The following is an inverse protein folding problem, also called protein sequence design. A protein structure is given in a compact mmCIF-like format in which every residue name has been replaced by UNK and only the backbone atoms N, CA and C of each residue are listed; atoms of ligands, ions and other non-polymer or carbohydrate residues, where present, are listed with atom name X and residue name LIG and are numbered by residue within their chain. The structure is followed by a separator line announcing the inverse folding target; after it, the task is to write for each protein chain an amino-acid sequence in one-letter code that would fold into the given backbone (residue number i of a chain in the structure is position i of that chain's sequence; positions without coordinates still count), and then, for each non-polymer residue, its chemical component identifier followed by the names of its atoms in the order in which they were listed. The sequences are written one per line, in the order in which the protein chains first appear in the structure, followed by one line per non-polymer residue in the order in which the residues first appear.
data_IF_575759442953
#
_entry.id   IF_575759442953
#
_cell.length_a   1.000
_cell.length_b   1.000
_cell.length_c   1.000
_cell.angle_alpha   90.00
_cell.angle_beta   90.00
_cell.angle_gamma   90.00
#
_symmetry.space_group_name_H-M   'P 1'
#
loop_
_entity.id
_entity.type
_entity.pdbx_description
1 polymer ?
#
# COMPACT_ATOMS: atom_id res chain seq x y z
N UNK A 1 2.47 23.99 -1.03
CA UNK A 1 3.53 24.90 -0.56
C UNK A 1 4.24 24.56 0.83
N UNK A 2 3.67 24.91 1.54
CA UNK A 2 4.94 24.63 2.82
C UNK A 2 5.14 23.25 3.12
N UNK A 3 4.71 21.95 3.00
CA UNK A 3 4.85 21.37 3.10
C UNK A 3 5.78 20.27 2.29
N UNK A 4 5.89 21.01 0.73
CA UNK A 4 6.90 20.79 0.00
C UNK A 4 8.30 21.50 0.38
N UNK A 5 7.76 22.56 0.86
CA UNK A 5 8.75 23.45 1.43
C UNK A 5 9.88 22.59 2.45
N UNK A 6 9.02 22.62 3.33
CA UNK A 6 9.47 21.22 4.26
C UNK A 6 9.97 20.25 3.78
N UNK A 7 9.52 19.60 2.90
CA UNK A 7 10.54 18.62 2.54
C UNK A 7 11.77 18.53 1.78
N UNK A 8 11.81 19.66 1.19
CA UNK A 8 13.15 19.97 0.46
C UNK A 8 14.40 20.85 1.46
N UNK A 9 13.64 21.26 2.22
CA UNK A 9 15.39 21.30 3.36
C UNK A 9 15.31 20.24 4.03
N UNK A 10 14.94 18.82 3.83
CA UNK A 10 15.87 18.11 3.81
C UNK A 10 17.09 17.86 3.46
N UNK A 11 17.29 18.17 2.35
CA UNK A 11 18.65 18.37 1.32
C UNK A 11 19.74 19.33 2.20
N UNK A 12 20.77 18.92 2.33
CA UNK A 12 21.45 19.92 2.98
C UNK A 12 21.69 20.84 2.42
N UNK A 13 22.16 21.95 2.30
CA UNK A 13 22.57 23.34 1.53
C UNK A 13 20.85 24.01 1.30
N UNK A 14 20.17 23.67 1.64
CA UNK A 14 18.58 23.84 0.98
C UNK A 14 17.74 24.62 2.60
N UNK A 15 18.04 25.62 2.84
CA UNK A 15 17.21 26.27 3.66
C UNK A 15 15.74 26.86 3.24
N UNK A 16 15.23 27.31 3.99
CA UNK A 16 13.75 28.16 3.66
C UNK A 16 13.83 28.64 2.55
N UNK A 17 14.82 30.42 2.73
CA UNK A 17 14.91 30.81 1.08
C UNK A 17 14.93 30.35 -0.23
N UNK A 18 15.81 29.22 -0.49
CA UNK A 18 16.16 28.11 -1.58
C UNK A 18 15.17 27.28 -1.49
N UNK A 19 15.00 26.91 -0.37
CA UNK A 19 13.42 25.86 -0.81
C UNK A 19 12.54 26.13 -1.71
N UNK A 20 12.04 27.74 -1.07
CA UNK A 20 11.34 28.29 -1.51
C UNK A 20 11.50 28.83 -2.73
N UNK A 21 12.68 29.01 -3.40
CA UNK A 21 12.71 29.22 -4.56
C UNK A 21 12.65 28.13 -5.84
N UNK A 22 13.16 26.81 -4.97
CA UNK A 22 13.08 25.73 -5.72
C UNK A 22 11.39 25.29 -5.99
N UNK A 23 10.50 25.76 -5.13
CA UNK A 23 9.50 25.97 -5.29
C UNK A 23 8.62 26.70 -6.61
N UNK A 24 9.24 28.13 -6.57
CA UNK A 24 8.86 28.68 -7.76
C UNK A 24 9.26 28.69 -8.45
N UNK A 25 10.00 27.70 -9.20
CA UNK A 25 11.30 26.95 -10.15
C UNK A 25 10.27 25.73 -10.79
N UNK A 26 9.29 25.66 -10.02
CA UNK A 26 8.78 24.26 -10.36
C UNK A 26 9.17 23.27 -9.71
N UNK A 27 10.20 23.42 -9.00
CA UNK A 27 10.84 21.66 -8.36
C UNK A 27 10.59 21.90 -7.17
N UNK A 28 9.07 21.29 -6.93
CA UNK A 28 8.57 20.38 -5.76
C UNK A 28 8.88 19.48 -5.29
N UNK A 29 9.44 18.75 -5.96
CA UNK A 29 10.19 17.73 -5.39
C UNK A 29 11.56 17.05 -5.54
N UNK A 30 11.72 16.07 -4.76
CA UNK A 30 13.03 15.31 -5.11
C UNK A 30 13.57 14.94 -6.41
N UNK A 31 12.62 13.96 -6.84
CA UNK A 31 11.98 13.89 -8.31
C UNK A 31 12.17 14.39 -9.29
N UNK A 32 12.00 16.12 -9.48
CA UNK A 32 11.78 17.32 -10.15
C UNK A 32 13.58 17.43 -10.30
N UNK A 33 14.17 17.38 -9.14
CA UNK A 33 15.14 18.02 -8.73
C UNK A 33 16.51 17.42 -9.45
N UNK A 34 16.24 15.99 -9.32
CA UNK A 34 16.88 15.12 -9.68
C UNK A 34 16.99 15.14 -11.18
N UNK A 35 15.76 15.06 -11.96
CA UNK A 35 15.08 15.23 -13.51
C UNK A 35 15.93 15.97 -13.75
N UNK A 36 15.93 17.36 -13.17
CA UNK A 36 16.19 18.27 -13.91
C UNK A 36 18.19 18.65 -13.82
N UNK A 37 18.85 17.62 -12.96
CA UNK A 37 20.13 17.98 -13.20
C UNK A 37 20.82 19.28 -12.64
N UNK A 38 22.28 19.11 -12.94
CA UNK A 38 22.77 20.11 -12.18
C UNK A 38 22.88 21.25 -13.26
N UNK A 39 22.38 21.38 -14.84
CA UNK A 39 22.15 22.42 -15.58
C UNK A 39 20.53 22.86 -15.30
N UNK A 40 19.47 22.51 -14.87
CA UNK A 40 18.20 22.59 -14.44
C UNK A 40 18.61 23.49 -13.10
N UNK A 41 19.24 23.23 -12.17
CA UNK A 41 19.55 23.27 -10.50
C UNK A 41 20.23 24.59 -10.19
N UNK A 42 21.73 24.78 -11.38
CA UNK A 42 22.24 26.00 -11.49
C UNK A 42 21.81 27.28 -11.61
N UNK A 43 20.75 27.35 -12.45
CA UNK A 43 19.84 28.52 -12.59
C UNK A 43 18.85 28.81 -11.35
N UNK A 44 18.90 28.48 -10.54
CA UNK A 44 18.32 28.83 -9.61
C UNK A 44 18.99 29.80 -8.69
N UNK A 45 18.06 31.26 -8.41
CA UNK A 45 18.86 32.29 -7.76
C UNK A 45 19.41 31.91 -6.35
N UNK A 46 20.49 32.41 -6.73
CA UNK A 46 20.79 32.77 -5.19
C UNK A 46 21.37 30.98 -4.28
N UNK A 47 21.45 30.50 -5.55
CA UNK A 47 22.58 28.49 -5.23
C UNK A 47 23.98 28.94 -5.13
N UNK A 48 24.40 27.79 -3.71
CA UNK A 48 26.11 27.98 -4.30
C UNK A 48 26.30 27.20 -5.19
N UNK A 49 27.02 27.06 -5.96
CA UNK A 49 27.68 26.63 -7.45
C UNK A 49 28.38 25.17 -6.82
N UNK A 50 28.54 24.97 -6.07
CA UNK A 50 29.72 24.14 -4.83
C UNK A 50 28.62 23.12 -4.99
N UNK A 51 27.75 23.86 -4.44
CA UNK A 51 26.40 22.88 -3.90
C UNK A 51 25.86 22.19 -4.53
N UNK A 52 25.54 22.70 -6.11
CA UNK A 52 24.56 22.19 -7.48
C UNK A 52 24.65 20.91 -7.08
N UNK A 53 25.77 19.94 -7.66
CA UNK A 53 26.16 18.65 -7.61
C UNK A 53 26.09 17.81 -6.38
N UNK A 54 26.31 18.24 -5.59
CA UNK A 54 25.76 17.33 -4.15
C UNK A 54 24.63 17.63 -3.67
N UNK A 55 23.48 18.55 -4.07
CA UNK A 55 22.12 18.85 -4.13
C UNK A 55 21.43 17.85 -5.13
N UNK A 56 21.88 17.72 -6.08
CA UNK A 56 21.23 17.01 -7.69
C UNK A 56 20.92 15.28 -6.73
N UNK A 57 22.88 15.06 -6.08
CA UNK A 57 22.69 13.90 -5.66
C UNK A 57 22.26 13.16 -4.67
N UNK A 58 21.64 14.17 -3.77
CA UNK A 58 21.23 13.70 -2.73
C UNK A 58 19.22 13.53 -2.95
N UNK A 59 18.91 14.39 -3.83
CA UNK A 59 17.68 14.64 -4.68
C UNK A 59 17.70 12.61 -5.23
N UNK A 60 18.58 12.01 -6.37
CA UNK A 60 18.49 11.29 -6.47
C UNK A 60 18.80 10.16 -4.97
N UNK A 61 19.30 10.47 -4.79
CA UNK A 61 19.12 9.22 -3.16
C UNK A 61 17.83 9.38 -2.53
N UNK A 62 17.44 10.06 -2.00
CA UNK A 62 15.82 10.22 -1.62
C UNK A 62 15.00 9.89 -2.40
N UNK A 63 15.13 10.01 -4.23
CA UNK A 63 13.64 9.25 -4.99
C UNK A 63 14.42 7.93 -4.55
N UNK A 64 15.94 7.25 -4.60
CA UNK A 64 15.92 5.80 -4.71
C UNK A 64 15.78 4.65 -3.10
N UNK A 65 15.77 5.55 -2.73
CA UNK A 65 15.56 5.10 -1.12
C UNK A 65 13.80 5.38 -0.43
N UNK A 66 12.66 6.27 -1.15
CA UNK A 66 11.93 6.31 -1.64
C UNK A 66 10.73 5.10 -2.37
N UNK A 67 11.79 5.10 -3.73
CA UNK A 67 11.27 3.63 -4.41
C UNK A 67 11.79 2.39 -4.02
N UNK A 68 12.58 2.39 -3.17
CA UNK A 68 12.64 0.90 -2.39
C UNK A 68 11.71 0.67 -1.26
N UNK A 69 11.87 1.77 -0.33
CA UNK A 69 11.15 1.53 0.38
C UNK A 69 9.54 1.06 -0.01
N UNK A 70 9.20 2.11 -0.76
CA UNK A 70 7.94 1.56 -1.88
C UNK A 70 7.86 0.22 -2.29
N UNK A 71 8.64 -0.50 -2.72
CA UNK A 71 8.91 -1.79 -3.41
C UNK A 71 8.85 -3.19 -2.07
N UNK A 72 9.71 -2.63 -1.16
CA UNK A 72 9.78 -3.71 0.05
C UNK A 72 7.99 -3.84 0.59
N UNK A 73 7.80 -2.78 0.51
CA UNK A 73 6.43 -2.68 0.98
C UNK A 73 5.25 -3.43 0.19
N UNK A 74 4.92 -3.25 -1.10
CA UNK A 74 4.83 -3.96 -1.55
C UNK A 74 4.53 -5.59 -2.09
N UNK A 75 6.00 -5.82 -1.61
CA UNK A 75 6.78 -7.11 -1.48
C UNK A 75 6.04 -7.80 -0.24
N UNK A 76 5.65 -7.09 1.22
CA UNK A 76 4.95 -7.33 2.67
C UNK A 76 4.09 -7.80 2.60
N UNK A 77 2.76 -6.44 1.24
CA UNK A 77 1.88 -6.76 1.15
C UNK A 77 0.97 -7.78 0.22
N UNK A 78 2.33 -8.24 -0.85
CA UNK A 78 1.79 -9.38 -1.38
C UNK A 78 2.22 -10.56 -0.65
N UNK A 79 2.62 -10.37 -0.04
CA UNK A 79 3.20 -11.62 1.03
C UNK A 79 1.74 -11.78 2.12
N UNK A 80 1.52 -10.80 2.81
CA UNK A 80 0.57 -10.96 3.49
C UNK A 80 -0.85 -11.34 2.82
N UNK A 81 -1.66 -11.19 1.16
CA UNK A 81 -2.10 -11.62 0.52
C UNK A 81 -2.59 -12.85 0.13
N UNK A 82 -1.19 -13.40 0.13
CA UNK A 82 -0.89 -15.10 0.20
C UNK A 82 -1.48 -15.43 1.31
N UNK A 83 -0.85 -15.45 2.43
CA UNK A 83 -1.02 -15.41 3.85
C UNK A 83 -2.75 -16.00 3.92
N UNK A 84 -3.09 -14.86 3.82
CA UNK A 84 -4.87 -14.57 3.93
C UNK A 84 -5.51 -15.46 2.51
N UNK A 85 -4.50 -15.81 1.61
CA UNK A 85 -5.55 -16.77 0.45
C UNK A 85 -5.66 -18.51 1.54
N UNK A 86 -4.20 -18.61 2.28
CA UNK A 86 -3.83 -19.64 3.20
C UNK A 86 -4.88 -19.89 3.61
N UNK A 87 -5.40 -18.86 4.93
CA UNK A 87 -5.87 -18.66 5.77
C UNK A 87 -7.41 -18.71 5.48
N UNK A 88 -7.97 -18.56 4.47
CA UNK A 88 -9.20 -18.64 3.69
C UNK A 88 -9.36 -20.13 3.27
N UNK A 89 -8.36 -20.46 2.80
CA UNK A 89 -8.56 -22.29 2.56
C UNK A 89 -8.55 -23.04 3.68
N UNK A 90 -7.93 -22.48 4.66
CA UNK A 90 -8.11 -23.33 6.05
C UNK A 90 -9.46 -23.06 7.05
N UNK A 91 -9.97 -21.69 6.90
CA UNK A 91 -11.68 -21.67 7.12
C UNK A 91 -12.18 -22.82 6.05
N UNK A 92 -12.20 -23.07 4.70
CA UNK A 92 -12.91 -23.29 4.22
C UNK A 92 -12.86 -24.82 4.34
N UNK A 93 -11.60 -25.66 4.60
CA UNK A 93 -11.30 -27.04 5.49
C UNK A 93 -12.10 -27.19 6.93
N UNK A 94 -11.94 -26.23 7.59
CA UNK A 94 -12.35 -26.02 8.99
C UNK A 94 -14.01 -25.86 8.85
N UNK A 95 -14.49 -25.33 8.20
CA UNK A 95 -15.89 -25.89 7.92
C UNK A 95 -16.47 -26.59 7.58
N UNK A 96 -15.88 -27.27 6.45
CA UNK A 96 -16.73 -28.87 5.98
C UNK A 96 -16.03 -29.51 7.41
N UNK A 97 -15.37 -29.90 7.78
CA UNK A 97 -15.00 -30.74 8.75
C UNK A 97 -15.80 -30.93 9.95
N UNK A 98 -15.98 -29.16 10.50
CA UNK A 98 -16.89 -29.15 11.42
C UNK A 98 -18.28 -29.09 11.35
N UNK A 99 -19.02 -28.96 10.11
CA UNK A 99 -20.06 -29.14 9.64
C UNK A 99 -20.63 -29.48 8.70
N UNK A 100 -20.17 -30.54 8.59
CA UNK A 100 -20.57 -31.82 7.79
C UNK A 100 -21.93 -31.90 7.25
N UNK A 101 -22.81 -31.80 7.96
CA UNK A 101 -24.42 -32.13 7.66
C UNK A 101 -24.55 -30.84 6.67
N UNK A 102 -24.68 -29.69 7.88
CA UNK A 102 -25.23 -28.29 7.23
C UNK A 102 -24.75 -27.24 6.09
N UNK A 103 -23.23 -28.03 5.60
CA UNK A 103 -22.55 -27.10 4.37
C UNK A 103 -23.50 -27.35 3.49
N UNK A 104 -24.05 -28.63 3.19
CA UNK A 104 -25.08 -28.45 2.13
C UNK A 104 -26.36 -28.16 1.90
N UNK A 105 -26.58 -27.75 3.44
CA UNK A 105 -27.65 -26.19 3.23
C UNK A 105 -27.42 -25.42 2.73
N UNK A 106 -28.65 -24.45 2.54
CA UNK A 106 -29.05 -23.09 1.70
C UNK A 106 -27.80 -22.48 2.62
N UNK A 107 -27.07 -22.30 3.97
CA UNK A 107 -26.22 -21.31 5.10
C UNK A 107 -24.84 -22.37 4.16
N UNK A 108 -24.28 -23.74 4.17
CA UNK A 108 -23.31 -23.70 3.73
C UNK A 108 -23.06 -23.30 2.47
N UNK A 109 -23.90 -23.53 1.30
CA UNK A 109 -23.34 -22.66 0.10
C UNK A 109 -23.67 -21.48 -0.10
N UNK A 110 -24.19 -20.10 0.91
CA UNK A 110 -23.72 -19.30 0.93
C UNK A 110 -22.61 -18.72 1.41
N UNK A 111 -22.05 -19.67 2.96
CA UNK A 111 -20.47 -19.04 2.98
C UNK A 111 -19.35 -19.84 2.22
N UNK A 112 -19.67 -20.69 1.41
CA UNK A 112 -18.89 -21.31 -0.21
C UNK A 112 -18.52 -20.36 -0.92
N UNK A 113 -19.80 -19.57 -1.49
CA UNK A 113 -19.93 -18.08 -2.51
C UNK A 113 -19.20 -17.25 -2.02
N UNK A 114 -19.21 -16.61 -0.56
CA UNK A 114 -18.19 -15.93 -0.17
C UNK A 114 -17.35 -16.24 0.19
N UNK A 115 -16.43 -17.31 0.62
CA UNK A 115 -14.74 -17.77 0.42
C UNK A 115 -14.63 -17.83 -1.07
N UNK A 116 -14.83 -18.06 -1.82
CA UNK A 116 -14.77 -17.68 -3.37
C UNK A 116 -14.46 -16.12 -3.59
N UNK A 117 -15.67 -15.38 -3.39
CA UNK A 117 -15.44 -14.31 -2.92
C UNK A 117 -14.30 -13.54 -2.87
N UNK A 118 -14.18 -13.89 -1.43
CA UNK A 118 -12.94 -13.20 -1.09
C UNK A 118 -11.71 -13.83 -1.32
N UNK A 119 -11.51 -14.96 -2.02
CA UNK A 119 -9.96 -14.89 -3.01
C UNK A 119 -10.29 -14.52 -3.64
N UNK A 120 -10.92 -14.21 -4.65
CA UNK A 120 -11.31 -12.68 -6.13
C UNK A 120 -10.91 -11.84 -5.70
N UNK A 121 -11.58 -11.48 -4.33
CA UNK A 121 -10.84 -10.05 -3.88
C UNK A 121 -9.78 -9.62 -3.62
N UNK A 122 -8.80 -10.99 -3.03
CA UNK A 122 -6.98 -10.58 -2.69
C UNK A 122 -6.41 -10.81 -3.79
N UNK A 123 -7.39 -11.62 -5.10
CA UNK A 123 -6.22 -11.33 -6.32
C UNK A 123 -6.09 -10.27 -7.07
N UNK A 124 -7.94 -9.53 -7.09
CA UNK A 124 -8.08 -7.99 -7.69
C UNK A 124 -7.00 -7.12 -6.83
N UNK A 125 -7.23 -7.07 -5.12
CA UNK A 125 -6.47 -6.47 -4.60
C UNK A 125 -4.99 -6.42 -4.99
N UNK A 126 -4.23 -7.24 -5.04
CA UNK A 126 -2.78 -7.68 -5.53
C UNK A 126 -2.53 -7.09 -6.77
N UNK A 127 -3.21 -6.99 -7.73
CA UNK A 127 -3.47 -6.20 -8.93
C UNK A 127 -3.57 -4.69 -9.14
N UNK A 128 -3.89 -4.45 -7.63
CA UNK A 128 -3.87 -2.81 -7.61
C UNK A 128 -2.89 -2.64 -6.14
N UNK A 129 -1.78 -3.49 -5.94
CA UNK A 129 -0.27 -2.86 -4.64
C UNK A 129 0.31 -2.28 -5.41
N UNK A 130 0.66 -2.24 -6.66
CA UNK A 130 1.65 -0.98 -7.15
C UNK A 130 1.02 0.50 -7.24
N UNK A 131 -0.29 0.37 -7.70
CA UNK A 131 -1.21 2.02 -7.52
C UNK A 131 -1.67 2.47 -6.41
N UNK A 132 -1.69 1.09 -5.52
CA UNK A 132 -3.03 1.70 -4.04
C UNK A 132 -2.13 0.93 -2.93
N UNK A 133 -0.93 1.38 -2.48
CA UNK A 133 0.09 0.64 -1.38
C UNK A 133 -0.62 1.15 -0.23
N UNK A 134 -0.49 2.02 0.33
CA UNK A 134 -1.31 2.92 1.45
C UNK A 134 -3.18 1.91 1.49
N UNK A 135 -3.84 1.82 0.83
CA UNK A 135 -5.20 1.78 0.52
C UNK A 135 -5.28 -0.63 0.99
N UNK A 136 -4.47 -0.49 0.15
CA UNK A 136 -4.40 -2.29 0.06
C UNK A 136 -3.43 -2.44 1.36
N UNK A 137 -2.76 -2.22 2.27
CA UNK A 137 -2.22 -2.70 3.73
C UNK A 137 -3.25 -2.34 4.38
N UNK A 138 -3.93 -1.62 4.55
CA UNK A 138 -5.58 -0.98 5.46
C UNK A 138 -6.33 -2.25 4.90
N UNK A 139 -6.78 -2.30 3.93
CA UNK A 139 -7.67 -2.90 3.85
C UNK A 139 -7.28 -4.70 3.59
N UNK A 140 -6.17 -5.02 3.81
CA UNK A 140 -5.58 -6.56 3.98
C UNK A 140 -5.80 -6.49 5.43
N UNK A 141 -4.90 -5.63 6.13
CA UNK A 141 -5.01 -5.64 7.70
C UNK A 141 -6.01 -5.59 7.91
N UNK A 142 -7.30 -4.91 7.62
CA UNK A 142 -8.51 -5.70 8.35
C UNK A 142 -9.41 -6.76 7.72
N UNK A 143 -8.72 -7.08 6.55
CA UNK A 143 -9.12 -8.62 6.31
C UNK A 143 -8.46 -9.48 7.42
N UNK A 144 -7.57 -9.52 7.55
CA UNK A 144 -6.87 -10.08 8.49
C UNK A 144 -7.64 -10.55 9.63
N UNK A 145 -7.71 -9.29 10.34
CA UNK A 145 -8.49 -9.09 11.71
C UNK A 145 -9.25 -9.42 11.64
N UNK A 146 -10.56 -9.51 10.48
CA UNK A 146 -11.75 -10.45 10.81
C UNK A 146 -11.91 -12.02 10.27
N UNK A 147 -10.89 -12.13 9.59
CA UNK A 147 -10.32 -13.57 9.37
C UNK A 147 -9.83 -14.73 10.02
N UNK A 148 -9.06 -13.79 11.07
CA UNK A 148 -8.56 -14.53 11.93
C UNK A 148 -9.81 -14.97 13.09
N UNK A 149 -10.41 -13.90 13.32
CA UNK A 149 -11.91 -13.98 14.73
C UNK A 149 -13.06 -15.61 14.25
N UNK A 150 -12.38 -16.33 12.75
CA UNK A 150 -13.30 -17.29 12.41
C UNK A 150 -12.97 -18.14 12.53
N UNK A 151 -11.63 -18.65 12.98
CA UNK A 151 -11.34 -19.89 13.39
C UNK A 151 -12.35 -20.65 14.22
N UNK A 152 -13.14 -20.34 15.17
CA UNK A 152 -14.19 -20.93 16.29
C UNK A 152 -15.45 -20.05 15.97
N UNK A 153 -15.74 -19.60 14.78
CA UNK A 153 -17.32 -18.96 14.65
C UNK A 153 -18.16 -20.45 14.12
N UNK A 154 -19.40 -20.39 14.82
CA UNK A 154 -20.28 -20.71 14.21
C UNK A 154 -20.77 -20.83 12.63
N UNK A 155 -21.28 -21.56 11.74
CA UNK A 155 -21.31 -21.51 10.06
C UNK A 155 -22.13 -20.02 9.67
N UNK A 156 -23.23 -19.86 10.50
CA UNK A 156 -23.38 -18.02 10.27
C UNK A 156 -22.47 -16.67 10.43
N UNK A 157 -21.74 -17.22 11.54
CA UNK A 157 -20.55 -16.29 12.17
C UNK A 157 -19.48 -16.37 11.07
N UNK A 158 -19.28 -17.47 10.23
CA UNK A 158 -18.09 -17.44 9.83
C UNK A 158 -18.48 -16.72 8.30
N UNK A 159 -19.86 -17.02 7.93
CA UNK A 159 -20.79 -16.01 6.35
C UNK A 159 -20.57 -14.83 7.03
N UNK A 160 -20.84 -14.04 8.15
CA UNK A 160 -21.00 -12.61 8.27
C UNK A 160 -19.86 -12.53 8.58
N UNK A 161 -18.68 -12.40 8.61
CA UNK A 161 -16.86 -12.34 9.17
C UNK A 161 -16.36 -12.71 7.77
N UNK A 162 -17.06 -13.23 6.57
CA UNK A 162 -15.70 -13.27 5.39
C UNK A 162 -17.10 -12.24 4.72
N UNK A 163 -18.11 -11.86 4.49
CA UNK A 163 -18.75 -10.88 3.71
C UNK A 163 -18.07 -9.19 4.31
N UNK A 164 -17.73 -9.56 5.86
CA UNK A 164 -17.23 -8.42 6.22
C UNK A 164 -15.70 -7.76 5.92
N UNK A 165 -14.87 -9.53 5.32
CA UNK A 165 -13.48 -9.25 5.15
C UNK A 165 -13.12 -8.87 4.04
N UNK A 166 -14.21 -9.30 2.89
CA UNK A 166 -14.56 -9.37 1.40
C UNK A 166 -15.18 -7.25 1.11
N UNK A 167 -15.64 -6.95 2.15
CA UNK A 167 -16.00 -5.41 2.26
C UNK A 167 -14.91 -4.57 2.40
N UNK A 168 -13.95 -4.95 3.30
CA UNK A 168 -12.74 -4.42 3.56
C UNK A 168 -11.57 -4.60 2.40
N UNK A 169 -11.65 -5.62 1.49
CA UNK A 169 -10.84 -5.80 0.63
C UNK A 169 -11.36 -4.85 -0.54
N UNK A 170 -13.18 -5.04 -1.11
CA UNK A 170 -13.24 -3.98 -2.18
C UNK A 170 -13.13 -2.78 -2.17
N UNK A 171 -13.01 -2.33 -1.00
CA UNK A 171 -12.42 -0.63 -0.83
C UNK A 171 -10.99 -0.37 -1.40
N UNK A 172 -10.50 -1.52 -1.60
CA UNK A 172 -9.18 -0.77 -2.25
C UNK A 172 -9.08 -0.96 -3.99
N UNK A 173 -9.92 -1.23 -4.34
CA UNK A 173 -10.07 -1.95 -5.64
C UNK A 173 -11.40 -0.93 -6.71
N UNK A 174 -11.84 -0.70 -5.66
CA UNK A 174 -13.31 0.45 -6.09
C UNK A 174 -12.86 1.48 -5.23
#
# INVERSE_FOLDING_TARGET
MKAEMKELQRLKGVGEVLSRRFVAAGYDTFAKIAAAGEEGVKNIQGINQRMVRSIVAQAGEMVDEAQKSKAKRIEELKHLAANLKGQVQEIALGVRDRFKDEVVGKVGKKVEKELVKVISSLEKVEGKLESRVKKAGKGLAKAEKRLASLADAGLKGVGKGLKKARKSLKRVYV
#
